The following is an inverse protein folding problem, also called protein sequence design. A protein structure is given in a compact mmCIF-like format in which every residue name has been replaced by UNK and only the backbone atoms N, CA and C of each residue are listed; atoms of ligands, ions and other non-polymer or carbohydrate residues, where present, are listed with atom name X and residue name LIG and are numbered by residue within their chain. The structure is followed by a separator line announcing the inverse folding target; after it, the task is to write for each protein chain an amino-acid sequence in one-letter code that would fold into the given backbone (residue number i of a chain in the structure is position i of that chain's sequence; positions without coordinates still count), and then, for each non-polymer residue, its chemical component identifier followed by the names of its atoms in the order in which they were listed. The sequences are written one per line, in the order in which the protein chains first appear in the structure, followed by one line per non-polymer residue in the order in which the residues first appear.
data_IF_777842002082
#
_entry.id   IF_777842002082
#
_cell.length_a   1.000
_cell.length_b   1.000
_cell.length_c   1.000
_cell.angle_alpha   90.00
_cell.angle_beta   90.00
_cell.angle_gamma   90.00
#
_symmetry.space_group_name_H-M   'P 1'
#
loop_
_entity.id
_entity.type
_entity.pdbx_description
1 polymer ?
#
# COMPACT_ATOMS: atom_id res chain seq x y z
N UNK A 1 14.85 26.46 -40.19
CA UNK A 1 15.35 26.94 -39.19
C UNK A 1 14.58 27.11 -37.98
N UNK A 2 14.63 26.34 -37.10
CA UNK A 2 13.47 26.36 -35.71
C UNK A 2 12.37 25.73 -36.00
N UNK A 3 11.90 24.05 -35.47
CA UNK A 3 10.60 23.80 -34.95
C UNK A 3 10.30 24.59 -33.59
N UNK A 4 9.23 24.47 -33.29
CA UNK A 4 8.26 24.43 -31.93
C UNK A 4 7.15 24.82 -31.72
N UNK A 5 5.81 24.12 -31.32
CA UNK A 5 6.24 23.07 -30.44
C UNK A 5 5.07 22.31 -30.45
N UNK A 6 5.23 21.16 -29.68
CA UNK A 6 4.09 19.85 -29.21
C UNK A 6 4.02 19.06 -28.24
N UNK A 7 4.53 19.50 -26.96
CA UNK A 7 4.96 19.19 -25.82
C UNK A 7 3.64 19.49 -24.76
N UNK A 8 2.52 18.85 -24.66
CA UNK A 8 1.92 18.95 -23.20
C UNK A 8 -0.13 18.28 -24.19
N UNK A 9 0.49 17.02 -24.18
CA UNK A 9 -0.60 15.88 -23.86
C UNK A 9 -0.62 14.39 -23.36
N UNK A 10 1.02 14.40 -22.67
CA UNK A 10 1.09 12.74 -21.98
C UNK A 10 0.79 13.26 -20.96
N UNK A 11 0.57 13.99 -20.27
CA UNK A 11 0.34 13.94 -18.76
C UNK A 11 -1.13 13.94 -18.18
N UNK A 12 -2.32 13.98 -19.70
CA UNK A 12 -4.07 14.17 -18.91
C UNK A 12 -4.76 12.74 -19.26
N UNK A 13 -4.12 11.55 -19.47
CA UNK A 13 -4.62 10.13 -19.71
C UNK A 13 -4.57 9.28 -18.34
N UNK A 14 -3.57 9.43 -17.63
CA UNK A 14 -3.21 8.66 -16.60
C UNK A 14 -4.49 8.48 -15.31
N UNK A 15 -5.25 10.04 -15.44
CA UNK A 15 -5.96 10.61 -14.23
C UNK A 15 -7.54 10.00 -14.37
N UNK A 16 -7.80 10.07 -16.31
CA UNK A 16 -8.91 9.27 -16.17
C UNK A 16 -9.19 7.99 -16.11
N UNK A 17 -8.08 7.17 -16.26
CA UNK A 17 -8.56 5.55 -16.33
C UNK A 17 -8.94 5.22 -14.69
N UNK A 18 -8.15 5.92 -13.57
CA UNK A 18 -8.57 6.07 -12.41
C UNK A 18 -10.21 6.06 -11.69
N UNK A 19 -11.07 6.99 -12.25
CA UNK A 19 -12.15 7.23 -12.55
C UNK A 19 -13.26 6.53 -12.77
N UNK A 20 -13.02 5.82 -13.63
CA UNK A 20 -14.16 4.68 -14.49
C UNK A 20 -13.84 3.13 -13.54
N UNK A 21 -13.17 3.51 -12.68
CA UNK A 21 -13.42 2.02 -10.99
C UNK A 21 -14.41 2.37 -10.70
N UNK A 22 -15.60 1.25 -11.03
CA UNK A 22 -16.73 0.79 -9.93
C UNK A 22 -16.16 1.37 -8.44
N UNK A 23 -15.16 0.89 -8.10
CA UNK A 23 -14.63 0.58 -6.58
C UNK A 23 -14.61 2.12 -6.26
N UNK A 24 -14.21 2.99 -6.83
CA UNK A 24 -14.28 4.30 -6.83
C UNK A 24 -15.39 5.22 -6.63
N UNK A 25 -16.66 4.69 -7.44
CA UNK A 25 -17.87 5.33 -7.29
C UNK A 25 -18.43 4.87 -5.92
N UNK A 26 -17.92 4.38 -5.84
CA UNK A 26 -18.62 3.83 -3.86
C UNK A 26 -18.12 4.95 -3.10
N UNK A 27 -18.89 5.59 -2.16
CA UNK A 27 -18.15 6.56 -0.95
C UNK A 27 -16.89 5.53 -0.22
N UNK A 28 -16.07 6.73 0.42
CA UNK A 28 -15.30 6.06 0.77
C UNK A 28 -15.34 5.50 2.07
N UNK A 29 -16.38 5.48 2.86
CA UNK A 29 -16.78 4.67 4.02
C UNK A 29 -16.96 3.10 3.26
N UNK A 30 -17.90 2.73 2.81
CA UNK A 30 -17.84 1.37 1.58
C UNK A 30 -16.66 1.15 1.23
N UNK A 31 -15.63 1.85 0.53
CA UNK A 31 -14.14 1.51 -0.22
C UNK A 31 -13.64 0.94 1.14
N UNK A 32 -13.84 1.84 2.70
CA UNK A 32 -12.92 1.54 3.58
C UNK A 32 -13.53 -0.17 4.33
N UNK A 33 -14.36 -0.21 4.08
CA UNK A 33 -15.35 -1.46 4.97
C UNK A 33 -14.59 -2.74 3.91
N UNK A 34 -14.74 -2.49 2.32
CA UNK A 34 -14.08 -3.14 1.76
C UNK A 34 -12.32 -3.90 1.84
N UNK A 35 -11.49 -2.57 2.11
CA UNK A 35 -10.65 -2.98 2.54
C UNK A 35 -10.11 -3.55 4.02
N UNK A 36 -11.46 -3.33 4.96
CA UNK A 36 -11.43 -3.91 6.12
C UNK A 36 -11.34 -5.65 5.83
N UNK A 37 -12.34 -6.11 4.86
CA UNK A 37 -12.66 -7.11 4.69
C UNK A 37 -11.56 -8.11 3.90
N UNK A 38 -10.69 -7.14 3.40
CA UNK A 38 -9.84 -7.60 2.40
C UNK A 38 -8.52 -7.81 3.60
N UNK A 39 -8.14 -6.97 3.81
CA UNK A 39 -6.91 -6.51 4.69
C UNK A 39 -7.18 -7.24 6.11
N UNK A 40 -7.99 -7.56 6.86
CA UNK A 40 -8.67 -8.13 8.25
C UNK A 40 -7.81 -9.47 8.25
N UNK A 41 -7.10 -10.27 8.69
CA UNK A 41 -6.26 -11.46 9.35
C UNK A 41 -5.88 -11.60 10.99
N UNK A 42 -6.84 -12.69 11.35
CA UNK A 42 -6.35 -12.90 12.53
C UNK A 42 -5.03 -13.27 13.24
N UNK A 43 -4.13 -13.94 11.86
CA UNK A 43 -2.77 -14.74 12.24
C UNK A 43 -2.23 -13.13 12.35
N UNK A 44 -0.62 -13.55 13.17
CA UNK A 44 -0.33 -12.12 13.38
C UNK A 44 0.93 -12.23 11.44
N UNK A 45 1.38 -11.43 11.04
CA UNK A 45 2.13 -11.04 10.00
C UNK A 45 3.58 -11.01 10.47
N UNK A 46 4.02 -12.48 9.99
CA UNK A 46 5.44 -12.83 10.41
C UNK A 46 6.12 -12.28 9.19
N UNK A 47 6.97 -10.70 9.73
CA UNK A 47 8.51 -10.33 8.37
C UNK A 47 9.36 -11.00 7.43
N UNK A 48 9.45 -12.09 8.45
CA UNK A 48 10.46 -13.03 7.69
C UNK A 48 9.31 -13.89 6.46
N UNK A 49 8.01 -13.88 6.07
CA UNK A 49 7.35 -14.72 5.25
C UNK A 49 7.36 -13.27 4.11
N UNK A 50 7.19 -12.09 4.94
CA UNK A 50 7.10 -11.07 3.36
C UNK A 50 8.32 -11.32 2.84
N UNK A 51 9.46 -11.26 2.93
CA UNK A 51 10.82 -11.33 2.49
C UNK A 51 10.93 -12.22 1.77
N UNK A 52 10.09 -12.34 0.51
CA UNK A 52 10.32 -13.44 -1.07
C UNK A 52 11.96 -13.27 -1.14
N UNK A 53 12.34 -14.22 -2.03
CA UNK A 53 14.08 -14.56 -2.64
C UNK A 53 14.00 -12.95 -3.19
N UNK A 54 13.62 -11.86 -3.28
CA UNK A 54 14.10 -10.59 -3.82
C UNK A 54 13.53 -9.38 -3.72
N UNK A 55 12.49 -9.20 -2.88
CA UNK A 55 11.39 -8.33 -2.66
C UNK A 55 10.57 -8.74 -1.87
N UNK A 56 9.97 -7.48 -0.74
CA UNK A 56 8.81 -7.51 -0.03
C UNK A 56 7.33 -7.92 -0.61
N UNK A 57 6.94 -9.10 0.05
CA UNK A 57 5.44 -9.27 -0.34
C UNK A 57 4.56 -8.75 0.27
N UNK A 58 4.04 -7.48 -0.29
CA UNK A 58 2.56 -6.87 0.25
C UNK A 58 1.33 -7.62 -0.17
N UNK A 59 0.45 -7.14 0.72
CA UNK A 59 -0.86 -7.55 0.42
C UNK A 59 -1.28 -6.95 -1.53
N UNK A 60 -1.72 -7.77 -2.28
CA UNK A 60 -1.80 -7.51 -3.32
C UNK A 60 -2.61 -6.47 -3.70
N UNK A 61 -4.19 -5.95 -2.66
CA UNK A 61 -4.36 -4.77 -2.77
C UNK A 61 -3.89 -3.90 -2.75
N UNK A 62 -2.45 -3.71 -1.89
CA UNK A 62 -1.80 -2.23 -1.94
C UNK A 62 -0.93 -2.30 -3.08
N UNK A 63 -1.01 -2.92 -4.19
CA UNK A 63 0.25 -3.02 -5.48
C UNK A 63 -0.33 -2.92 -6.25
N UNK A 64 -2.11 -2.28 -6.28
CA UNK A 64 -3.08 -1.94 -7.23
C UNK A 64 -2.47 -0.49 -7.63
N UNK A 65 -2.76 0.45 -7.40
CA UNK A 65 -2.86 1.91 -7.47
C UNK A 65 -2.77 2.85 -6.35
N UNK A 66 -2.06 3.98 -6.55
CA UNK A 66 -1.53 4.77 -5.43
C UNK A 66 -2.93 5.11 -4.43
N UNK A 67 -3.97 4.99 -5.19
CA UNK A 67 -5.15 6.32 -4.37
C UNK A 67 -5.42 4.34 -3.52
N UNK A 68 -5.69 3.50 -3.47
CA UNK A 68 -5.84 2.42 -3.14
C UNK A 68 -4.94 2.06 -1.90
N UNK A 69 -3.63 2.22 -2.31
CA UNK A 69 -2.65 1.88 -1.21
C UNK A 69 -2.81 3.07 -0.15
N UNK A 70 -2.96 4.37 -0.31
CA UNK A 70 -2.85 5.47 0.22
C UNK A 70 -4.14 5.16 1.42
N UNK A 71 -5.46 4.79 1.37
CA UNK A 71 -6.74 4.53 1.71
C UNK A 71 -6.62 3.14 2.14
N UNK A 72 -6.37 2.20 1.85
CA UNK A 72 -6.01 0.76 2.39
C UNK A 72 -4.99 0.35 2.95
N UNK A 73 -3.30 0.85 3.19
CA UNK A 73 -2.29 0.59 3.90
C UNK A 73 -2.29 1.42 5.07
N UNK A 74 -3.47 2.26 5.84
CA UNK A 74 -3.25 2.74 7.26
C UNK A 74 -4.20 1.70 7.79
N UNK A 75 -5.20 0.80 7.36
CA UNK A 75 -6.25 0.11 7.64
C UNK A 75 -5.11 -1.49 7.74
N UNK A 76 -4.59 -1.44 7.07
CA UNK A 76 -3.18 -3.38 7.34
C UNK A 76 -2.75 -2.65 8.29
N UNK A 77 -1.72 -1.43 8.29
CA UNK A 77 -0.98 -1.43 9.28
C UNK A 77 -1.56 -1.29 11.37
N UNK A 78 -2.82 -0.73 11.12
CA UNK A 78 -3.46 -0.77 12.61
C UNK A 78 -4.02 -2.19 12.66
N UNK A 79 -4.51 -3.02 11.85
CA UNK A 79 -5.04 -4.07 12.48
C UNK A 79 -4.26 -4.77 12.02
N UNK A 80 -3.37 -5.20 11.82
CA UNK A 80 -2.35 -6.26 11.52
C UNK A 80 -1.20 -6.24 12.78
N UNK A 81 -0.93 -7.34 13.55
CA UNK A 81 0.35 -7.29 14.44
C UNK A 81 1.87 -7.61 13.86
N UNK A 82 2.50 -7.14 13.66
CA UNK A 82 3.46 -7.36 13.07
C UNK A 82 4.61 -8.54 13.78
N UNK A 83 5.20 -9.45 13.73
CA UNK A 83 6.18 -10.31 14.29
C UNK A 83 7.72 -10.47 13.66
N UNK A 84 8.63 -10.60 14.43
CA UNK A 84 10.51 -10.67 13.90
C UNK A 84 10.85 -11.26 14.79
N UNK A 85 11.96 -11.97 13.73
CA UNK A 85 12.95 -12.50 14.67
C UNK A 85 14.50 -12.00 14.17
N UNK A 86 14.38 -10.89 12.92
CA UNK A 86 15.46 -10.62 12.58
C UNK A 86 15.67 -8.93 12.43
N UNK A 87 16.21 -8.69 13.47
CA UNK A 87 16.34 -6.74 12.99
C UNK A 87 16.91 -6.30 11.89
N UNK A 88 17.43 -6.87 10.49
CA UNK A 88 17.42 -6.71 9.52
C UNK A 88 16.70 -6.80 8.70
N UNK A 89 15.39 -7.27 9.41
CA UNK A 89 13.91 -7.65 8.32
C UNK A 89 13.43 -6.35 8.66
N UNK A 90 13.38 -5.96 10.50
CA UNK A 90 13.03 -5.10 10.79
C UNK A 90 13.33 -3.58 10.13
N UNK A 91 14.61 -3.45 9.97
CA UNK A 91 15.19 -2.57 9.51
C UNK A 91 14.79 -1.87 8.14
N UNK A 92 14.96 -2.92 7.10
CA UNK A 92 14.49 -3.10 5.86
C UNK A 92 12.95 -2.83 5.79
N UNK A 93 12.14 -3.13 6.46
CA UNK A 93 10.89 -3.41 6.35
C UNK A 93 10.33 -1.58 7.00
N UNK A 94 10.99 -1.45 7.97
CA UNK A 94 10.78 0.09 8.06
C UNK A 94 11.58 1.11 7.22
N UNK A 95 12.23 1.12 6.81
CA UNK A 95 13.20 1.69 5.68
C UNK A 95 12.18 2.03 4.29
N UNK A 96 10.94 0.79 4.02
CA UNK A 96 10.30 0.37 2.71
C UNK A 96 9.05 1.17 3.23
N UNK A 97 8.87 1.49 4.48
CA UNK A 97 7.27 1.56 4.86
C UNK A 97 7.77 3.68 5.03
N UNK A 98 6.53 4.06 4.54
CA UNK A 98 6.46 5.58 4.13
C UNK A 98 6.98 6.20 5.51
N UNK A 99 7.44 7.33 6.36
CA UNK A 99 7.48 7.38 7.42
C UNK A 99 6.74 7.74 7.90
N UNK A 100 5.94 8.11 7.62
CA UNK A 100 4.33 8.85 8.13
C UNK A 100 3.64 7.96 8.87
N UNK A 101 4.06 6.35 7.76
CA UNK A 101 2.93 4.95 8.50
C UNK A 101 3.76 4.26 10.02
N UNK A 102 4.86 4.66 10.07
CA UNK A 102 5.04 4.07 11.03
C UNK A 102 4.35 4.45 12.04
N UNK A 103 4.09 5.16 12.91
CA UNK A 103 3.53 5.45 13.87
C UNK A 103 2.05 4.61 13.42
N UNK A 104 1.42 3.76 12.99
CA UNK A 104 0.06 3.06 12.39
C UNK A 104 0.68 1.73 13.11
N UNK A 105 2.18 1.04 12.84
CA UNK A 105 2.29 -0.07 13.07
C UNK A 105 2.05 -0.39 14.92
N UNK A 106 1.36 -1.71 14.95
CA UNK A 106 1.07 -2.26 16.50
C UNK A 106 2.49 -3.10 16.14
N UNK A 107 3.52 -3.09 17.04
CA UNK A 107 4.61 -3.88 16.82
C UNK A 107 4.94 -4.48 18.16
N UNK A 108 4.81 -5.77 18.33
CA UNK A 108 4.99 -7.03 19.59
C UNK A 108 6.26 -7.17 19.30
N UNK A 109 7.19 -7.38 20.01
CA UNK A 109 8.44 -8.16 20.71
C UNK A 109 7.67 -9.33 20.84
N UNK A 110 8.62 -10.45 20.66
CA UNK A 110 8.87 -11.73 21.19
C UNK A 110 10.45 -11.92 21.56
#
# INVERSE_FOLDING_TARGET
MVASGAASSAASSAAKDAQDSRLFQLPAELRNTIYEFVLYSEDPVVLEDLWGRSSLRFPALLQVCRQVRDEAAGIWYSSSVFLWCSHRNLIGFAALIEPRRLNQVAVFLS
#
